data_IF_158187762958
#
_entry.id   IF_158187762958
#
_cell.length_a   1.000
_cell.length_b   1.000
_cell.length_c   1.000
_cell.angle_alpha   90.00
_cell.angle_beta   90.00
_cell.angle_gamma   90.00
#
_symmetry.space_group_name_H-M   'P 1'
#
loop_
_entity.id
_entity.type
_entity.pdbx_description
1 polymer ?
#
# COMPACT_ATOMS: atom_id res chain seq x y z
N UNK A 1 -0.55 -38.55 -30.28
CA UNK A 1 -0.12 -37.30 -30.03
C UNK A 1 0.50 -37.45 -28.66
N UNK A 2 2.01 -36.71 -28.84
CA UNK A 2 2.70 -37.50 -27.78
C UNK A 2 2.45 -36.93 -26.29
N UNK A 3 3.11 -37.48 -25.46
CA UNK A 3 2.78 -36.80 -24.43
C UNK A 3 3.76 -35.58 -23.72
N UNK A 4 4.89 -35.55 -24.32
CA UNK A 4 5.70 -34.19 -24.37
C UNK A 4 4.89 -32.47 -25.17
N UNK A 5 3.74 -33.00 -25.70
CA UNK A 5 2.83 -31.91 -26.11
C UNK A 5 1.70 -31.07 -25.28
N UNK A 6 1.78 -32.42 -24.14
CA UNK A 6 0.54 -32.25 -23.01
C UNK A 6 1.57 -31.63 -21.77
N UNK A 7 2.95 -32.13 -21.92
CA UNK A 7 3.79 -31.56 -20.83
C UNK A 7 4.39 -29.86 -20.77
N UNK A 8 4.37 -29.59 -22.08
CA UNK A 8 4.69 -28.33 -22.29
C UNK A 8 3.31 -26.96 -22.19
N UNK A 9 2.29 -28.21 -22.52
CA UNK A 9 0.91 -26.85 -22.67
C UNK A 9 0.67 -26.54 -20.90
N UNK A 10 1.13 -27.70 -19.64
CA UNK A 10 0.88 -27.61 -18.53
C UNK A 10 2.02 -25.97 -18.05
N UNK A 11 2.94 -26.48 -18.79
CA UNK A 11 4.39 -25.30 -18.26
C UNK A 11 3.96 -24.22 -18.25
N UNK A 12 3.58 -23.89 -20.23
CA UNK A 12 3.06 -22.62 -20.48
C UNK A 12 2.37 -21.90 -19.37
N UNK A 13 1.25 -22.76 -19.24
CA UNK A 13 -0.33 -22.09 -18.47
C UNK A 13 0.15 -21.76 -17.09
N UNK A 14 1.39 -22.56 -16.32
CA UNK A 14 1.92 -22.08 -15.23
C UNK A 14 2.99 -21.11 -15.04
N UNK A 15 3.24 -20.20 -16.24
CA UNK A 15 4.25 -19.41 -16.25
C UNK A 15 3.47 -18.01 -16.51
N UNK A 16 2.09 -18.44 -16.91
CA UNK A 16 1.00 -17.44 -16.80
C UNK A 16 0.42 -16.27 -15.76
N UNK A 17 0.52 -17.52 -14.76
CA UNK A 17 0.05 -17.48 -13.00
C UNK A 17 0.44 -16.94 -12.31
N UNK A 18 2.27 -17.10 -12.39
CA UNK A 18 2.87 -15.83 -11.51
C UNK A 18 2.93 -14.67 -11.82
N UNK A 19 2.15 -14.18 -12.88
CA UNK A 19 2.18 -12.49 -13.38
C UNK A 19 0.73 -11.85 -12.58
N UNK A 20 0.19 -12.62 -11.32
CA UNK A 20 -0.47 -12.41 -10.76
C UNK A 20 -0.30 -11.13 -9.62
N UNK A 21 0.45 -11.43 -8.70
CA UNK A 21 1.09 -10.83 -8.09
C UNK A 21 0.49 -8.95 -8.32
N UNK A 22 0.01 -8.46 -7.52
CA UNK A 22 -0.13 -7.17 -7.65
C UNK A 22 1.09 -6.00 -7.76
N UNK A 23 1.68 -5.18 -8.47
CA UNK A 23 3.26 -4.37 -8.05
C UNK A 23 2.75 -3.74 -6.62
N UNK A 24 4.11 -4.09 -6.31
CA UNK A 24 4.20 -2.81 -5.12
C UNK A 24 3.62 -1.24 -4.92
N UNK A 25 3.31 -1.02 -3.79
CA UNK A 25 2.56 0.40 -3.38
C UNK A 25 3.59 1.15 -3.16
N UNK A 26 4.41 2.32 -4.40
CA UNK A 26 5.44 3.00 -4.25
C UNK A 26 4.81 4.11 -2.54
N UNK A 27 5.12 4.76 -2.07
CA UNK A 27 5.42 5.30 -0.98
C UNK A 27 6.39 6.93 -1.24
N UNK A 28 5.55 7.91 -1.20
CA UNK A 28 6.28 9.15 -1.20
C UNK A 28 6.00 9.98 -0.04
N UNK A 29 6.98 10.88 0.73
CA UNK A 29 6.51 11.54 1.66
C UNK A 29 6.80 13.23 2.00
N UNK A 30 6.26 13.38 2.12
CA UNK A 30 6.33 15.31 1.65
C UNK A 30 6.14 15.87 3.28
N UNK A 31 6.79 17.03 3.31
CA UNK A 31 6.57 18.01 4.07
C UNK A 31 5.75 19.27 3.97
N UNK A 32 4.77 19.26 4.28
CA UNK A 32 3.88 20.40 3.47
C UNK A 32 3.30 21.30 5.41
N UNK A 33 3.19 22.37 5.11
CA UNK A 33 2.86 22.97 6.49
C UNK A 33 2.90 22.46 7.96
N UNK A 34 4.50 21.57 7.60
CA UNK A 34 4.72 21.07 9.22
C UNK A 34 4.13 19.51 9.14
N UNK A 35 3.15 19.53 8.20
CA UNK A 35 2.02 17.97 8.03
C UNK A 35 2.96 17.05 7.34
N UNK A 36 3.16 15.66 7.57
CA UNK A 36 3.60 14.66 6.72
C UNK A 36 2.57 14.29 5.46
N UNK A 37 2.62 14.39 4.19
CA UNK A 37 1.94 14.14 3.59
C UNK A 37 2.59 12.89 2.45
N UNK A 38 1.30 11.90 2.82
CA UNK A 38 1.57 10.75 1.71
C UNK A 38 1.64 11.03 0.44
N UNK A 39 2.35 10.40 -0.94
CA UNK A 39 1.62 10.34 -1.83
C UNK A 39 2.11 8.74 -2.14
N UNK A 40 1.07 8.56 -2.74
CA UNK A 40 0.84 6.97 -3.11
C UNK A 40 0.50 7.06 -4.27
N UNK A 41 1.89 6.08 -5.14
CA UNK A 41 1.35 5.79 -6.55
C UNK A 41 1.90 3.85 -6.91
N UNK A 42 1.23 3.47 -8.55
CA UNK A 42 1.72 1.98 -8.30
C UNK A 42 2.08 2.19 -9.45
N UNK A 43 3.09 1.60 -9.93
CA UNK A 43 3.15 0.88 -11.57
C UNK A 43 2.80 -0.13 -12.25
N UNK A 44 2.15 -0.79 -12.80
CA UNK A 44 1.56 -1.41 -13.42
C UNK A 44 2.57 -2.27 -14.82
N UNK A 45 3.45 -1.69 -14.92
CA UNK A 45 4.84 -1.95 -16.16
C UNK A 45 3.57 -2.09 -17.12
N UNK A 46 4.15 -2.74 -18.17
CA UNK A 46 3.78 -2.90 -20.06
C UNK A 46 2.08 -3.26 -19.92
N UNK A 47 1.01 -3.50 -18.78
CA UNK A 47 -0.21 -3.00 -18.73
C UNK A 47 -0.67 -2.01 -18.51
N UNK A 48 0.23 -0.70 -18.89
CA UNK A 48 0.02 0.73 -18.25
C UNK A 48 0.80 1.75 -18.32
N UNK A 49 0.81 2.95 -19.24
CA UNK A 49 2.10 3.48 -19.66
C UNK A 49 2.82 4.26 -18.53
N UNK A 50 1.66 4.42 -17.92
CA UNK A 50 1.91 5.38 -16.09
C UNK A 50 1.76 4.98 -14.71
N UNK A 51 2.40 5.53 -14.36
CA UNK A 51 1.98 4.93 -12.61
C UNK A 51 0.86 5.64 -12.18
N UNK A 52 0.22 4.65 -11.95
CA UNK A 52 -1.41 4.44 -11.13
C UNK A 52 -1.61 4.77 -9.97
N UNK A 53 -3.00 5.52 -9.51
CA UNK A 53 -3.14 5.84 -8.05
C UNK A 53 -3.78 4.39 -7.91
N UNK A 54 -2.99 3.94 -6.45
CA UNK A 54 -3.20 2.61 -6.08
C UNK A 54 -4.73 2.42 -5.43
N UNK A 55 -5.39 1.35 -5.33
CA UNK A 55 -6.67 1.01 -4.93
C UNK A 55 -5.82 0.81 -3.54
N UNK A 56 -6.19 1.74 -2.40
CA UNK A 56 -6.03 1.20 -0.75
C UNK A 56 -6.74 0.96 0.28
N UNK A 57 -6.62 0.14 1.23
CA UNK A 57 -7.99 -0.41 2.04
C UNK A 57 -7.39 -0.11 3.11
N UNK A 58 -5.68 0.38 3.46
CA UNK A 58 -5.39 0.73 4.69
C UNK A 58 -3.79 1.28 4.73
N UNK A 59 -3.72 2.49 5.18
CA UNK A 59 -2.07 3.32 5.63
C UNK A 59 -2.01 3.37 7.15
N UNK A 60 -1.10 3.13 7.00
CA UNK A 60 -0.54 3.47 9.03
C UNK A 60 0.81 3.65 8.98
N UNK A 61 1.03 4.53 10.28
CA UNK A 61 2.34 4.52 10.59
C UNK A 61 2.33 3.52 11.83
N UNK A 62 3.49 2.83 11.89
CA UNK A 62 3.91 1.91 13.18
C UNK A 62 5.27 2.49 13.78
N UNK A 63 5.92 1.77 14.74
CA UNK A 63 7.53 1.64 15.12
C UNK A 63 8.01 0.76 14.68
N UNK A 64 9.21 1.06 13.91
CA UNK A 64 10.19 0.66 13.32
C UNK A 64 10.35 -1.28 13.83
N UNK A 65 10.65 -1.78 12.60
CA UNK A 65 9.94 -3.36 12.96
C UNK A 65 8.39 -4.14 13.71
N UNK A 66 7.96 -3.39 13.73
CA UNK A 66 6.73 -3.65 14.61
C UNK A 66 5.47 -3.16 13.60
N UNK A 67 5.26 -4.48 13.19
CA UNK A 67 3.87 -4.48 12.55
C UNK A 67 2.75 -4.68 12.84
N UNK A 68 2.42 -5.10 13.85
CA UNK A 68 0.57 -4.65 14.84
C UNK A 68 -0.10 -4.08 14.71
N UNK A 69 -0.93 -4.12 14.48
CA UNK A 69 -2.06 -2.80 14.41
C UNK A 69 -2.29 -2.35 15.58
N UNK A 70 -2.03 -3.21 16.72
CA UNK A 70 -2.00 -2.67 18.13
C UNK A 70 -0.98 -1.82 18.50
N UNK A 71 0.43 -1.70 17.48
CA UNK A 71 1.59 -1.08 17.93
C UNK A 71 1.67 0.16 16.58
N UNK A 72 0.50 0.16 15.85
CA UNK A 72 0.42 1.30 15.34
C UNK A 72 0.57 3.06 16.05
N UNK A 73 1.10 3.93 15.92
CA UNK A 73 1.01 5.44 16.07
C UNK A 73 0.24 6.10 15.59
N UNK A 74 -0.74 5.52 14.36
CA UNK A 74 -1.19 6.09 13.21
C UNK A 74 -2.44 5.01 12.74
N UNK A 75 -3.41 4.58 12.24
CA UNK A 75 -4.17 3.72 11.61
C UNK A 75 -5.45 4.45 10.93
N UNK A 76 -5.53 4.46 9.70
CA UNK A 76 -6.70 4.52 8.69
C UNK A 76 -6.61 3.71 8.07
N UNK A 77 -7.99 3.32 7.73
CA UNK A 77 -8.50 2.43 6.91
C UNK A 77 -10.28 2.49 6.25
N UNK A 78 -10.43 2.33 4.48
CA UNK A 78 -11.35 2.33 4.55
C UNK A 78 -12.65 1.59 4.95
N UNK A 79 -13.76 2.57 5.07
CA UNK A 79 -15.24 2.14 5.76
C UNK A 79 -16.00 0.67 5.67
N UNK A 80 -16.65 0.17 6.32
CA UNK A 80 -18.02 -0.74 5.52
C UNK A 80 -16.72 -2.46 4.58
N UNK A 81 -17.94 -2.89 3.94
CA UNK A 81 -17.06 -3.42 3.78
C UNK A 81 -16.63 -3.49 2.01
N UNK A 82 -16.20 -2.07 1.85
CA UNK A 82 -15.46 -2.14 0.62
C UNK A 82 -14.00 -2.46 0.61
N UNK A 83 -13.35 -3.10 -0.90
CA UNK A 83 -12.24 -4.29 -0.61
C UNK A 83 -10.73 -2.89 -0.86
N UNK A 84 -11.04 -1.71 -1.46
CA UNK A 84 -10.52 -0.64 -0.82
C UNK A 84 -10.95 0.36 -1.94
N UNK A 85 -9.95 1.88 -1.68
CA UNK A 85 -10.30 2.79 -2.65
C UNK A 85 -9.47 3.45 -3.14
N UNK A 86 -9.46 4.13 -4.16
CA UNK A 86 -8.28 5.00 -4.91
C UNK A 86 -7.54 6.00 -3.78
N UNK A 87 -6.69 5.93 -3.60
CA UNK A 87 -5.95 7.12 -2.72
C UNK A 87 -4.73 7.53 -3.13
N UNK A 88 -4.71 8.87 -4.20
CA UNK A 88 -3.61 9.26 -4.31
C UNK A 88 -2.55 9.77 -3.84
N UNK A 89 -2.99 10.56 -2.26
CA UNK A 89 -2.42 11.13 -1.24
C UNK A 89 -3.40 11.18 -0.06
N UNK A 90 -2.51 10.89 1.34
CA UNK A 90 -3.27 11.16 2.23
C UNK A 90 -2.05 12.09 3.34
N UNK A 91 -2.68 13.04 4.29
CA UNK A 91 -2.08 13.59 5.00
C UNK A 91 -2.28 13.54 6.21
N UNK A 92 -1.10 12.71 7.41
CA UNK A 92 -1.07 12.04 8.58
C UNK A 92 -1.73 13.18 9.39
N UNK A 93 -3.04 12.11 9.83
CA UNK A 93 -3.88 12.83 10.87
C UNK A 93 -5.27 13.20 9.95
N UNK A 94 -5.37 13.33 9.20
CA UNK A 94 -6.19 13.79 8.47
C UNK A 94 -7.31 12.69 7.64
N UNK A 95 -8.51 12.31 7.74
CA UNK A 95 -9.50 11.50 7.11
C UNK A 95 -10.41 11.77 5.63
N UNK A 96 -9.20 11.42 4.75
CA UNK A 96 -10.18 11.42 3.59
C UNK A 96 -11.43 10.55 3.71
N UNK A 97 -12.58 11.07 2.41
CA UNK A 97 -13.84 10.79 2.64
C UNK A 97 -13.81 8.64 1.98
N UNK A 98 -14.55 8.40 2.86
CA UNK A 98 -14.88 6.77 2.84
C UNK A 98 -14.17 6.13 3.83
N UNK A 99 -12.55 6.66 4.62
CA UNK A 99 -12.27 5.85 5.40
C UNK A 99 -12.28 6.91 6.87
N UNK A 100 -12.30 5.92 8.10
CA UNK A 100 -12.09 5.78 9.46
C UNK A 100 -10.71 6.05 9.83
N UNK A 101 -10.88 6.41 10.94
CA UNK A 101 -9.44 6.06 11.97
C UNK A 101 -9.96 5.26 12.94
N UNK A 102 -8.77 4.04 12.85
CA UNK A 102 -8.82 3.08 13.23
C UNK A 102 -8.12 3.03 14.84
N UNK A 103 -6.80 3.64 14.60
CA UNK A 103 -5.79 4.25 16.00
C UNK A 103 -5.44 5.84 15.33
N UNK A 104 -5.67 6.56 16.74
CA UNK A 104 -5.70 8.10 16.67
C UNK A 104 -4.19 8.22 16.75
N UNK A 105 -3.84 9.10 15.73
CA UNK A 105 -2.97 9.65 15.76
C UNK A 105 -1.97 10.17 16.86
N UNK A 106 -0.69 9.63 17.55
CA UNK A 106 -0.20 9.80 18.66
C UNK A 106 1.46 9.32 18.72
N UNK A 107 2.03 10.51 17.30
CA UNK A 107 3.26 10.05 17.19
C UNK A 107 3.92 11.03 18.09
N UNK A 108 5.53 11.08 18.31
CA UNK A 108 6.12 12.00 19.03
C UNK A 108 7.37 12.30 17.70
N UNK A 109 7.39 13.60 18.22
CA UNK A 109 8.62 14.18 16.77
C UNK A 109 9.82 13.87 17.20
N UNK A 110 10.35 13.22 16.12
CA UNK A 110 12.13 13.38 15.87
C UNK A 110 12.04 11.93 15.78
N UNK A 111 11.12 10.89 16.04
CA UNK A 111 11.15 9.92 15.86
C UNK A 111 10.69 8.89 14.45
N UNK A 112 11.69 7.81 14.15
CA UNK A 112 11.34 7.52 12.66
C UNK A 112 10.38 6.10 13.01
N UNK A 113 9.08 6.38 11.60
CA UNK A 113 8.24 5.50 11.89
C UNK A 113 8.22 4.75 10.83
N UNK A 114 7.90 3.64 10.27
CA UNK A 114 7.54 2.66 9.41
C UNK A 114 5.86 3.13 8.81
N UNK A 115 6.34 3.38 7.75
CA UNK A 115 4.91 4.00 6.47
C UNK A 115 4.90 2.66 6.28
N UNK A 116 3.36 2.42 6.21
CA UNK A 116 2.68 1.07 5.31
C UNK A 116 1.30 1.46 4.62
N UNK A 117 1.21 1.35 3.33
CA UNK A 117 0.50 1.10 2.63
C UNK A 117 -0.24 0.26 2.28
N UNK A 118 -1.48 -0.79 2.13
CA UNK A 118 -2.22 -1.89 1.94
C UNK A 118 -3.36 -2.29 1.23
N UNK A 119 -3.40 -2.75 0.24
CA UNK A 119 -4.65 -2.88 -0.74
C UNK A 119 -4.38 -3.85 -1.57
N UNK A 120 -4.51 -3.28 -3.17
CA UNK A 120 -3.86 -4.10 -4.28
C UNK A 120 -2.51 -4.21 -3.82
N UNK A 121 -1.62 -4.93 -3.53
CA UNK A 121 -0.31 -4.71 -3.57
C UNK A 121 -0.01 -4.15 -1.72
N UNK A 122 1.06 -3.83 -2.25
CA UNK A 122 1.55 -3.86 -0.33
C UNK A 122 2.93 -2.21 -0.56
N UNK A 123 3.72 -1.84 0.12
CA UNK A 123 4.35 -1.22 0.20
C UNK A 123 4.38 -0.54 1.33
N UNK A 124 6.14 0.03 2.01
CA UNK A 124 6.69 1.12 3.11
C UNK A 124 7.85 1.62 2.83
N UNK A 125 7.77 2.66 3.71
CA UNK A 125 9.14 3.17 3.80
C UNK A 125 9.35 4.09 4.96
N UNK A 126 10.63 4.54 5.31
CA UNK A 126 10.90 5.06 6.61
C UNK A 126 10.28 6.54 6.29
N UNK A 127 9.74 7.37 7.60
CA UNK A 127 10.20 8.92 7.47
C UNK A 127 10.37 8.69 8.98
N UNK A 128 11.26 10.14 9.11
CA UNK A 128 10.96 10.93 10.64
C UNK A 128 9.69 11.93 11.01
N UNK A 129 9.58 11.29 11.73
CA UNK A 129 8.06 12.32 12.17
C UNK A 129 8.61 13.81 12.74
#
# INVERSE_FOLDING_TARGET
>A
MNAVAKLLSIIGAMTLLSSCSPPPIDIAVERIDGRMLLRLSQDWGMIFSDKQVPCVREVGLYEPEHYDRSKAAWLIEVRGDVQCLDLASVTVGKLPKGWQEVVRLSTSGGLVYTIRAHGIGWGETNARF
#
